data_IF_304012188276
#
_entry.id   IF_304012188276
#
_cell.length_a   1.000
_cell.length_b   1.000
_cell.length_c   1.000
_cell.angle_alpha   90.00
_cell.angle_beta   90.00
_cell.angle_gamma   90.00
#
_symmetry.space_group_name_H-M   'P 1'
#
loop_
_entity.id
_entity.type
_entity.pdbx_description
1 polymer ?
#
# COMPACT_ATOMS: atom_id res chain seq x y z
N UNK A 1 -15.98 87.59 -8.51
CA UNK A 1 -17.08 86.62 -8.63
C UNK A 1 -17.01 85.59 -7.60
N UNK A 2 -17.99 85.39 -6.56
CA UNK A 2 -18.24 84.98 -5.14
C UNK A 2 -18.69 83.45 -5.78
N UNK A 3 -18.46 82.39 -5.48
CA UNK A 3 -18.95 80.96 -5.60
C UNK A 3 -20.09 80.97 -4.45
N UNK A 4 -20.95 80.45 -4.97
CA UNK A 4 -21.47 80.11 -3.28
C UNK A 4 -22.11 78.30 -3.22
N UNK A 5 -21.53 78.13 -1.94
CA UNK A 5 -21.48 76.58 -2.00
C UNK A 5 -23.13 76.41 -1.74
N UNK A 6 -23.65 75.98 -2.80
CA UNK A 6 -25.08 74.73 -2.43
C UNK A 6 -24.87 73.68 -2.42
N UNK A 7 -24.81 73.00 -0.88
CA UNK A 7 -24.30 71.79 -0.28
C UNK A 7 -25.73 70.92 -0.68
N UNK A 8 -25.83 69.85 -1.69
CA UNK A 8 -27.17 69.40 -1.86
C UNK A 8 -27.54 68.46 -0.66
N UNK A 9 -28.50 68.90 0.16
CA UNK A 9 -29.27 67.63 1.31
C UNK A 9 -29.67 66.88 0.45
N UNK A 10 -28.46 65.64 0.78
CA UNK A 10 -29.15 64.17 0.37
C UNK A 10 -29.53 63.70 1.53
N UNK A 11 -31.03 63.48 1.68
CA UNK A 11 -32.04 62.98 2.69
C UNK A 11 -31.65 61.26 2.16
N UNK A 12 -31.01 61.29 2.88
CA UNK A 12 -30.48 59.03 3.28
C UNK A 12 -31.63 58.17 3.69
N UNK A 13 -32.57 57.76 2.87
CA UNK A 13 -33.42 56.67 3.76
C UNK A 13 -32.88 55.40 4.01
N UNK A 14 -32.87 55.52 5.79
CA UNK A 14 -32.22 54.52 6.56
C UNK A 14 -32.85 53.17 6.08
N UNK A 15 -34.42 53.22 5.96
CA UNK A 15 -35.08 51.97 6.05
C UNK A 15 -34.58 51.06 4.96
N UNK A 16 -34.17 51.76 3.55
CA UNK A 16 -33.59 50.93 2.15
C UNK A 16 -32.44 50.69 2.55
N UNK A 17 -31.38 51.19 3.46
CA UNK A 17 -30.44 50.64 3.62
C UNK A 17 -30.28 49.44 4.24
N UNK A 18 -31.31 49.40 5.71
CA UNK A 18 -31.28 48.20 6.50
C UNK A 18 -32.00 46.81 5.58
N UNK A 19 -32.44 47.57 4.92
CA UNK A 19 -33.24 46.37 3.93
C UNK A 19 -32.32 45.12 3.17
N UNK A 20 -31.35 46.58 2.42
CA UNK A 20 -30.27 46.01 1.55
C UNK A 20 -29.54 45.34 2.33
N UNK A 21 -28.96 45.97 3.66
CA UNK A 21 -27.92 44.95 4.43
C UNK A 21 -28.46 43.51 4.95
N UNK A 22 -29.55 43.56 5.26
CA UNK A 22 -30.28 42.17 5.93
C UNK A 22 -30.21 41.30 4.70
N UNK A 23 -30.72 41.69 3.56
CA UNK A 23 -30.59 40.94 2.23
C UNK A 23 -28.29 40.10 2.03
N UNK A 24 -28.29 41.17 2.17
CA UNK A 24 -26.61 40.67 2.40
C UNK A 24 -26.51 40.10 3.15
N UNK A 25 -26.39 40.12 3.86
CA UNK A 25 -26.37 39.11 5.35
C UNK A 25 -26.89 37.77 4.99
N UNK A 26 -28.06 37.62 4.59
CA UNK A 26 -28.72 36.38 4.34
C UNK A 26 -28.03 35.41 3.44
N UNK A 27 -27.65 36.31 1.94
CA UNK A 27 -27.23 36.05 0.84
C UNK A 27 -25.34 35.57 1.66
N UNK A 28 -24.78 36.34 2.55
CA UNK A 28 -23.65 35.79 2.72
C UNK A 28 -23.33 34.72 3.89
N UNK A 29 -24.31 34.56 4.92
CA UNK A 29 -24.49 33.24 5.30
C UNK A 29 -24.83 31.85 4.73
N UNK A 30 -25.96 32.36 3.65
CA UNK A 30 -26.22 30.68 2.32
C UNK A 30 -24.87 29.92 2.09
N UNK A 31 -24.28 31.41 1.35
CA UNK A 31 -22.85 31.00 0.65
C UNK A 31 -21.83 29.88 1.72
N UNK A 32 -21.82 30.92 2.80
CA UNK A 32 -21.19 30.15 3.95
C UNK A 32 -21.45 28.50 4.05
N UNK A 33 -22.46 29.05 4.58
CA UNK A 33 -23.17 27.39 4.60
C UNK A 33 -23.03 26.45 3.60
N UNK A 34 -22.97 27.05 2.66
CA UNK A 34 -23.19 26.00 1.07
C UNK A 34 -21.53 25.27 0.82
N UNK A 35 -20.75 26.41 1.13
CA UNK A 35 -19.30 26.16 0.94
C UNK A 35 -18.85 25.35 2.08
N UNK A 36 -19.33 25.71 3.31
CA UNK A 36 -19.24 24.54 4.93
C UNK A 36 -19.33 23.32 4.73
N UNK A 37 -20.92 22.82 4.12
CA UNK A 37 -21.70 21.93 3.59
C UNK A 37 -20.32 21.04 2.42
N UNK A 38 -20.24 22.21 1.60
CA UNK A 38 -19.40 21.12 0.43
C UNK A 38 -18.03 20.98 0.77
N UNK A 39 -16.89 21.64 1.85
CA UNK A 39 -15.61 20.86 2.01
C UNK A 39 -16.00 19.85 3.37
N UNK A 40 -17.13 19.45 4.07
CA UNK A 40 -17.71 18.33 4.97
C UNK A 40 -17.39 17.16 3.99
N UNK A 41 -18.37 17.49 2.98
CA UNK A 41 -18.47 16.37 2.12
C UNK A 41 -17.00 16.12 1.44
N UNK A 42 -16.81 17.02 0.71
CA UNK A 42 -14.93 16.64 0.66
C UNK A 42 -14.31 15.74 1.49
N UNK A 43 -14.58 16.16 2.59
CA UNK A 43 -13.52 15.84 3.37
C UNK A 43 -14.39 13.95 4.29
N UNK A 44 -15.50 14.13 4.22
CA UNK A 44 -16.09 12.53 4.42
C UNK A 44 -15.90 11.59 3.20
N UNK A 45 -15.61 12.07 2.09
CA UNK A 45 -14.93 11.10 0.88
C UNK A 45 -13.97 10.78 1.15
N UNK A 46 -12.81 12.05 0.84
CA UNK A 46 -11.73 11.90 1.48
C UNK A 46 -11.01 10.92 2.58
N UNK A 47 -12.12 11.17 3.95
CA UNK A 47 -11.43 9.97 4.72
C UNK A 47 -12.12 8.69 4.61
N UNK A 48 -13.31 8.14 3.63
CA UNK A 48 -13.91 7.19 3.47
C UNK A 48 -12.68 6.26 2.01
N UNK A 49 -12.34 7.35 1.39
CA UNK A 49 -10.77 6.85 0.69
C UNK A 49 -9.63 6.53 1.22
N UNK A 50 -9.26 6.98 2.49
CA UNK A 50 -8.14 6.77 3.41
C UNK A 50 -8.59 5.73 4.05
N UNK A 51 -9.62 5.44 4.44
CA UNK A 51 -9.61 3.97 5.10
C UNK A 51 -9.65 2.28 4.56
N UNK A 52 -10.39 2.58 2.76
CA UNK A 52 -10.34 2.18 2.53
C UNK A 52 -9.07 1.46 1.91
N UNK A 53 -8.45 2.56 1.53
CA UNK A 53 -6.71 2.37 1.32
C UNK A 53 -5.53 1.77 2.41
N UNK A 54 -6.42 1.82 3.80
CA UNK A 54 -5.58 1.55 5.01
C UNK A 54 -5.82 -0.46 4.67
N UNK A 55 -7.30 -0.42 4.90
CA UNK A 55 -7.68 -1.92 4.43
C UNK A 55 -7.27 -2.40 4.26
N UNK A 56 -6.69 -2.12 2.41
CA UNK A 56 -6.17 -2.96 1.77
C UNK A 56 -4.47 -3.02 1.68
N UNK A 57 -3.90 -2.04 2.40
CA UNK A 57 -2.85 -2.16 3.40
C UNK A 57 -2.40 -3.16 4.33
N UNK A 58 -3.56 -2.86 5.16
CA UNK A 58 -3.39 -4.25 6.19
C UNK A 58 -3.82 -5.52 5.35
N UNK A 59 -4.72 -5.95 4.60
CA UNK A 59 -4.63 -7.34 3.67
C UNK A 59 -3.15 -7.42 3.13
N UNK A 60 -2.58 -6.55 2.24
CA UNK A 60 -0.98 -6.68 1.69
C UNK A 60 -0.05 -6.95 2.72
N UNK A 61 -0.26 -6.61 3.45
CA UNK A 61 1.17 -6.95 4.58
C UNK A 61 0.62 -7.60 5.48
N UNK A 62 -0.67 -8.54 6.14
CA UNK A 62 -1.26 -10.28 5.86
C UNK A 62 -0.34 -10.89 5.01
N UNK A 63 -0.65 -10.80 3.88
CA UNK A 63 -0.40 -11.72 2.36
C UNK A 63 1.35 -12.04 2.80
N UNK A 64 1.82 -10.32 2.74
CA UNK A 64 3.55 -10.65 2.31
C UNK A 64 4.00 -11.46 3.85
N UNK A 65 3.48 -11.33 5.19
CA UNK A 65 3.86 -11.98 5.84
C UNK A 65 4.15 -13.58 5.86
N UNK A 66 2.61 -13.70 5.39
CA UNK A 66 2.93 -15.33 4.90
C UNK A 66 3.54 -15.97 3.96
N UNK A 67 3.77 -14.64 3.01
CA UNK A 67 5.02 -15.15 2.20
C UNK A 67 5.93 -15.38 2.55
N UNK A 68 6.41 -14.44 3.42
CA UNK A 68 8.13 -14.35 4.73
C UNK A 68 7.53 -15.92 4.70
N UNK A 69 6.83 -16.40 5.98
CA UNK A 69 6.71 -17.57 6.53
C UNK A 69 7.11 -19.06 5.86
N UNK A 70 6.64 -18.89 4.69
CA UNK A 70 6.83 -20.15 3.38
C UNK A 70 7.91 -19.73 3.09
N UNK A 71 8.68 -18.54 2.73
CA UNK A 71 9.67 -18.86 2.44
C UNK A 71 10.92 -19.16 3.43
N UNK A 72 10.98 -18.53 4.73
CA UNK A 72 11.75 -19.18 5.72
C UNK A 72 11.64 -20.54 6.10
N UNK A 73 10.51 -21.05 6.28
CA UNK A 73 10.56 -22.84 6.44
C UNK A 73 10.90 -23.60 4.82
N UNK A 74 11.00 -23.01 3.83
CA UNK A 74 11.34 -23.49 2.34
C UNK A 74 13.12 -23.18 2.38
N UNK A 75 13.35 -22.23 3.01
CA UNK A 75 15.06 -22.03 3.28
C UNK A 75 15.13 -23.28 4.49
N UNK A 76 14.28 -23.24 5.22
CA UNK A 76 15.49 -24.31 6.57
C UNK A 76 15.16 -25.42 6.10
N UNK A 77 14.19 -25.84 5.23
CA UNK A 77 14.19 -27.11 4.39
C UNK A 77 15.30 -27.46 3.58
N UNK A 78 15.52 -26.44 2.79
CA UNK A 78 16.63 -26.33 2.08
C UNK A 78 18.23 -26.74 2.64
N UNK A 79 18.43 -25.75 3.63
CA UNK A 79 19.30 -25.90 4.90
C UNK A 79 19.54 -27.30 5.32
N UNK A 80 18.51 -27.79 5.40
CA UNK A 80 18.28 -29.11 5.90
C UNK A 80 18.77 -30.36 5.48
N UNK A 81 18.38 -30.25 4.08
CA UNK A 81 18.42 -31.08 2.85
C UNK A 81 20.03 -31.45 2.02
N UNK A 82 20.91 -29.60 2.18
CA UNK A 82 22.16 -29.97 2.23
C UNK A 82 23.37 -29.88 3.08
N UNK A 83 22.35 -30.10 4.52
CA UNK A 83 23.75 -30.75 5.59
C UNK A 83 23.26 -32.39 5.55
N UNK A 84 22.48 -32.52 5.31
CA UNK A 84 21.86 -34.27 4.98
C UNK A 84 22.57 -34.91 3.72
N UNK A 85 22.92 -33.98 2.48
CA UNK A 85 23.71 -34.52 1.30
C UNK A 85 25.05 -34.42 1.57
N UNK A 86 25.91 -33.14 2.44
CA UNK A 86 26.91 -33.11 2.86
C UNK A 86 27.16 -34.53 3.72
N UNK A 87 26.41 -34.85 4.79
CA UNK A 87 26.58 -35.86 5.41
C UNK A 87 26.92 -37.17 4.96
N UNK A 88 25.47 -37.66 4.01
CA UNK A 88 25.58 -38.90 2.73
C UNK A 88 26.67 -39.09 2.25
N UNK A 89 26.91 -37.15 1.69
CA UNK A 89 28.86 -37.50 0.62
C UNK A 89 29.92 -37.91 1.55
N UNK A 90 30.06 -37.13 2.98
CA UNK A 90 31.32 -37.26 3.78
C UNK A 90 31.25 -39.14 4.07
N UNK A 91 29.63 -39.99 4.22
CA UNK A 91 30.23 -41.25 4.79
C UNK A 91 30.92 -42.16 4.03
N UNK A 92 30.70 -42.14 1.90
CA UNK A 92 30.95 -42.55 1.48
C UNK A 92 33.00 -42.12 0.80
N UNK A 93 33.36 -41.28 1.96
CA UNK A 93 34.55 -41.24 2.10
C UNK A 93 35.18 -42.38 3.09
N UNK A 94 36.79 -42.59 2.31
CA UNK A 94 37.32 -43.68 3.34
C UNK A 94 38.18 -42.68 4.41
N UNK A 95 38.86 -42.59 5.42
CA UNK A 95 39.49 -42.23 6.34
C UNK A 95 41.08 -41.77 5.68
N UNK A 96 41.35 -42.65 4.69
CA UNK A 96 42.61 -41.71 3.71
C UNK A 96 42.40 -40.43 2.83
N UNK A 97 40.83 -40.74 2.71
CA UNK A 97 40.52 -39.74 2.44
C UNK A 97 40.05 -39.78 0.33
N UNK A 98 39.75 -41.21 -0.16
CA UNK A 98 39.87 -41.73 -1.16
C UNK A 98 38.09 -41.62 -0.94
N UNK A 99 37.30 -41.64 -2.41
CA UNK A 99 35.84 -41.85 -2.59
C UNK A 99 35.74 -43.38 -3.13
N UNK A 100 35.63 -44.80 -2.20
CA UNK A 100 35.74 -45.22 -3.38
C UNK A 100 34.36 -46.13 -2.89
N UNK A 101 33.23 -45.10 -3.87
CA UNK A 101 31.96 -45.75 -3.86
C UNK A 101 31.32 -46.19 -5.51
N UNK A 102 30.68 -46.53 -6.04
CA UNK A 102 30.02 -47.21 -7.11
C UNK A 102 28.93 -46.13 -8.01
N UNK A 103 29.64 -45.84 -9.27
CA UNK A 103 28.78 -44.48 -9.96
C UNK A 103 27.29 -44.82 -8.90
N UNK A 104 26.98 -46.05 -9.37
CA UNK A 104 25.27 -46.60 -8.89
C UNK A 104 25.11 -45.51 -7.33
N UNK A 105 25.97 -45.62 -6.78
CA UNK A 105 25.65 -45.27 -4.92
C UNK A 105 25.76 -43.77 -5.32
N UNK A 106 26.63 -42.90 -6.14
CA UNK A 106 26.47 -41.49 -6.46
C UNK A 106 25.55 -41.15 -7.10
N UNK A 107 24.80 -41.74 -7.49
CA UNK A 107 23.77 -41.28 -8.44
C UNK A 107 22.85 -40.76 -8.03
N UNK A 108 22.41 -42.38 -7.19
CA UNK A 108 21.55 -41.93 -5.91
C UNK A 108 21.87 -40.86 -4.94
N UNK A 109 22.67 -40.55 -4.07
CA UNK A 109 22.85 -39.13 -3.63
C UNK A 109 22.48 -37.83 -3.83
N UNK A 110 22.93 -38.06 -5.20
CA UNK A 110 22.51 -36.45 -5.80
C UNK A 110 21.18 -36.68 -6.54
N UNK A 111 20.77 -37.81 -7.00
CA UNK A 111 19.15 -37.53 -7.14
C UNK A 111 18.50 -37.53 -5.86
N UNK A 112 18.76 -38.02 -4.94
CA UNK A 112 17.59 -37.89 -3.21
C UNK A 112 18.05 -36.39 -3.31
N UNK A 113 19.03 -36.16 -3.54
CA UNK A 113 19.28 -34.24 -3.12
C UNK A 113 18.23 -33.38 -4.14
N UNK A 114 18.42 -33.75 -5.27
CA UNK A 114 17.95 -32.85 -6.04
C UNK A 114 16.19 -33.23 -6.10
N UNK A 115 15.54 -34.57 -5.33
CA UNK A 115 14.06 -34.60 -5.15
C UNK A 115 13.81 -33.53 -4.00
N UNK A 116 14.51 -33.76 -2.72
CA UNK A 116 14.61 -32.58 -1.85
C UNK A 116 14.49 -31.48 -1.59
N UNK A 117 15.48 -30.46 -2.72
CA UNK A 117 15.35 -29.88 -2.58
C UNK A 117 14.62 -28.95 -4.01
N UNK A 118 14.05 -29.77 -4.96
CA UNK A 118 12.67 -28.86 -6.08
C UNK A 118 11.26 -29.13 -4.89
N UNK A 119 11.35 -30.53 -4.61
CA UNK A 119 10.11 -30.39 -3.06
C UNK A 119 10.03 -29.31 -2.36
N UNK A 120 11.21 -28.39 -2.20
CA UNK A 120 11.36 -27.53 -0.97
C UNK A 120 10.78 -26.31 -1.57
N UNK A 121 10.26 -26.18 -2.99
CA UNK A 121 9.88 -24.44 -3.51
C UNK A 121 10.70 -23.59 -2.78
N UNK A 122 11.98 -23.14 -3.58
CA UNK A 122 12.10 -22.01 -3.98
C UNK A 122 11.41 -21.20 -3.84
N UNK A 123 11.14 -20.17 -2.59
CA UNK A 123 9.68 -19.23 -3.02
C UNK A 123 10.57 -18.07 -3.85
N UNK A 124 10.56 -18.15 -5.42
CA UNK A 124 10.89 -16.79 -6.03
C UNK A 124 9.56 -15.96 -5.63
N UNK A 125 9.96 -14.54 -5.20
CA UNK A 125 8.89 -13.41 -5.08
C UNK A 125 8.53 -13.39 -6.67
N UNK A 126 7.30 -14.13 -6.78
CA UNK A 126 6.26 -13.20 -7.51
C UNK A 126 6.25 -11.73 -7.41
N UNK A 127 6.87 -10.70 -8.47
CA UNK A 127 6.14 -9.67 -8.24
C UNK A 127 4.82 -9.27 -8.55
N UNK A 128 4.07 -9.74 -8.35
CA UNK A 128 2.77 -9.45 -8.49
C UNK A 128 2.21 -7.77 -8.24
N UNK A 129 2.98 -6.92 -9.60
CA UNK A 129 2.36 -6.19 -9.80
C UNK A 129 0.68 -6.15 -10.62
N UNK A 130 0.33 -6.17 -9.62
CA UNK A 130 -1.49 -6.42 -9.82
C UNK A 130 -1.47 -4.93 -10.62
N UNK A 131 -1.21 -4.66 -11.75
CA UNK A 131 -2.31 -3.56 -12.50
C UNK A 131 -3.30 -3.53 -12.79
N UNK A 132 -4.39 -2.92 -11.87
CA UNK A 132 -5.62 -2.69 -11.64
C UNK A 132 -5.47 -1.45 -11.65
N UNK A 133 -6.58 -1.16 -12.94
CA UNK A 133 -7.45 -0.20 -13.02
C UNK A 133 -6.81 1.30 -13.11
N UNK A 134 -6.01 1.97 -14.33
CA UNK A 134 -5.87 3.44 -14.30
C UNK A 134 -7.75 3.57 -15.28
N UNK A 135 -8.41 4.01 -14.13
CA UNK A 135 -9.16 4.80 -14.92
C UNK A 135 -8.95 6.48 -15.10
N UNK A 136 -8.47 6.89 -16.00
CA UNK A 136 -8.47 8.30 -16.15
C UNK A 136 -9.60 8.78 -16.49
N UNK A 137 -9.69 10.32 -15.90
CA UNK A 137 -11.01 11.27 -15.37
C UNK A 137 -11.88 11.62 -17.16
#
# INVERSE_FOLDING_TARGET
>A
MKFRKRSPKTTINWDHFASHASKWEDSVIDNIDEEYNRLVEHLHDSATKAESLQEILEKRRAAVMDEVAEAEKSIRKARRSFANYKTKMTSLRRPDGTVTASRRAMKKVIYDFYSDLFDSHVYLPTHHLRQDEYIAP
#
